data_IF_950032162918
#
_entry.id   IF_950032162918
#
_cell.length_a   1.000
_cell.length_b   1.000
_cell.length_c   1.000
_cell.angle_alpha   90.00
_cell.angle_beta   90.00
_cell.angle_gamma   90.00
#
_symmetry.space_group_name_H-M   'P 1'
#
loop_
_entity.id
_entity.type
_entity.pdbx_description
1 polymer ?
#
# COMPACT_ATOMS: atom_id res chain seq x y z
N UNK A 1 0.64 11.35 -0.62
CA UNK A 1 -0.39 9.88 -1.34
C UNK A 1 -0.96 9.80 -0.15
N UNK A 2 -2.63 9.32 -0.35
CA UNK A 2 -3.61 9.72 0.33
C UNK A 2 -3.67 7.75 1.19
N UNK A 3 -2.96 6.95 0.91
CA UNK A 3 -2.66 5.48 1.26
C UNK A 3 -1.53 5.26 2.22
N UNK A 4 -0.76 5.97 2.41
CA UNK A 4 0.12 5.66 3.06
C UNK A 4 0.18 5.04 4.40
N UNK A 5 -0.22 5.95 5.23
CA UNK A 5 -0.13 5.69 6.88
C UNK A 5 -1.17 4.20 6.49
N UNK A 6 -2.31 3.43 5.58
CA UNK A 6 -2.58 2.44 5.74
C UNK A 6 -1.15 0.71 5.15
N UNK A 7 -0.72 1.39 4.15
CA UNK A 7 -0.03 0.96 4.07
C UNK A 7 1.38 0.37 5.27
N UNK A 8 1.56 2.10 5.81
CA UNK A 8 2.59 1.84 7.22
C UNK A 8 1.97 0.88 8.11
N UNK A 9 0.18 1.41 8.51
CA UNK A 9 -0.45 -0.08 9.67
C UNK A 9 -0.33 -1.70 9.35
N UNK A 10 -0.57 -1.68 7.83
CA UNK A 10 -0.07 -3.31 7.68
C UNK A 10 1.44 -3.47 7.68
N UNK A 11 1.78 -2.90 7.32
CA UNK A 11 3.47 -2.95 7.76
C UNK A 11 3.79 -3.54 9.25
N UNK A 12 3.33 -2.35 9.98
CA UNK A 12 3.54 -2.37 11.92
C UNK A 12 2.50 -3.74 11.66
N UNK A 13 1.61 -4.28 11.46
CA UNK A 13 0.83 -5.39 12.26
C UNK A 13 1.32 -6.93 11.67
N UNK A 14 1.60 -6.59 10.36
CA UNK A 14 2.65 -7.90 9.56
C UNK A 14 3.70 -7.85 10.56
N UNK A 15 4.53 -7.25 10.82
CA UNK A 15 5.79 -7.13 11.56
C UNK A 15 5.81 -7.98 12.93
N UNK A 16 4.70 -7.60 13.81
CA UNK A 16 4.08 -7.57 15.01
C UNK A 16 3.62 -9.80 15.10
N UNK A 17 3.09 -9.91 13.87
CA UNK A 17 2.34 -11.02 13.54
C UNK A 17 2.92 -12.17 12.95
N UNK A 18 4.02 -11.93 12.26
CA UNK A 18 5.08 -12.52 11.29
C UNK A 18 6.77 -12.22 11.68
N UNK A 19 7.40 -13.21 11.53
CA UNK A 19 8.79 -13.27 12.04
C UNK A 19 8.86 -12.88 10.99
N UNK A 20 9.63 -11.66 10.89
CA UNK A 20 10.09 -10.57 9.54
C UNK A 20 11.45 -10.63 10.57
N UNK A 21 12.75 -10.70 9.50
CA UNK A 21 14.12 -10.23 10.20
C UNK A 21 14.32 -9.15 10.24
N UNK A 22 13.71 -7.89 9.65
CA UNK A 22 14.49 -6.86 9.50
C UNK A 22 13.11 -5.88 9.51
N UNK A 23 12.32 -5.68 10.20
CA UNK A 23 11.29 -4.69 10.50
C UNK A 23 11.36 -3.32 9.89
N UNK A 24 12.40 -2.38 10.01
CA UNK A 24 11.89 -1.25 8.96
C UNK A 24 12.48 -1.19 7.99
N UNK A 25 13.43 -2.20 7.13
CA UNK A 25 13.31 -2.96 5.94
C UNK A 25 11.73 -3.47 5.48
N UNK A 26 11.28 -3.99 5.86
CA UNK A 26 9.71 -4.52 5.84
C UNK A 26 9.09 -3.11 5.32
N UNK A 27 9.05 -2.72 6.34
CA UNK A 27 7.56 -1.15 6.29
C UNK A 27 8.08 -0.35 5.53
N UNK A 28 9.37 0.00 5.22
CA UNK A 28 10.03 0.83 4.11
C UNK A 28 9.57 0.28 2.62
N UNK A 29 9.58 -1.26 2.70
CA UNK A 29 9.18 -1.90 0.99
C UNK A 29 7.66 -1.58 1.37
N UNK A 30 7.12 -1.55 2.66
CA UNK A 30 5.51 -1.48 2.46
C UNK A 30 4.96 -0.04 2.17
N UNK A 31 5.32 0.99 2.08
CA UNK A 31 5.63 2.22 1.42
C UNK A 31 6.29 3.06 0.20
N UNK A 32 7.37 2.00 -0.37
CA UNK A 32 8.48 2.61 -0.89
C UNK A 32 7.56 2.81 -2.70
N UNK A 33 6.49 2.24 -3.02
CA UNK A 33 6.08 2.36 -3.86
C UNK A 33 5.89 3.37 -4.47
N UNK A 34 5.40 3.91 -3.42
CA UNK A 34 4.57 5.20 -3.29
C UNK A 34 5.38 6.61 -3.15
N UNK A 35 7.21 6.25 -2.90
CA UNK A 35 8.04 7.36 -3.19
C UNK A 35 8.50 7.59 -4.62
N UNK A 36 7.80 7.48 -5.08
CA UNK A 36 8.58 7.43 -7.08
C UNK A 36 8.71 9.16 -7.08
N UNK A 37 9.56 9.75 -7.79
CA UNK A 37 9.71 11.39 -8.06
C UNK A 37 9.47 11.63 -9.70
N UNK A 38 8.65 10.72 -10.31
CA UNK A 38 7.95 11.20 -11.17
C UNK A 38 6.54 10.62 -11.45
N UNK A 39 5.44 11.62 -11.46
CA UNK A 39 4.28 10.99 -11.24
C UNK A 39 3.76 10.33 -12.31
N UNK A 40 4.33 10.50 -13.98
CA UNK A 40 4.37 9.43 -14.64
C UNK A 40 4.96 7.55 -14.14
N UNK A 41 5.90 7.52 -13.50
CA UNK A 41 6.10 6.65 -12.91
C UNK A 41 5.46 5.43 -12.18
N UNK A 42 4.38 6.26 -11.73
CA UNK A 42 3.14 5.58 -10.64
C UNK A 42 2.88 4.27 -11.20
N UNK A 43 2.02 4.36 -12.44
CA UNK A 43 1.71 3.16 -12.89
C UNK A 43 2.59 1.59 -12.78
N UNK A 44 3.99 1.90 -13.30
CA UNK A 44 5.14 1.48 -13.44
C UNK A 44 5.53 1.14 -11.82
N UNK A 45 5.75 1.86 -11.15
CA UNK A 45 5.44 1.11 -9.12
C UNK A 45 5.01 0.49 -8.69
N UNK A 46 3.63 0.62 -9.54
CA UNK A 46 2.32 -0.31 -8.64
C UNK A 46 1.82 -1.05 -9.16
N UNK A 47 2.76 -1.79 -10.60
CA UNK A 47 2.63 -3.07 -11.71
C UNK A 47 1.06 -2.78 -12.22
N UNK A 48 0.89 -2.12 -12.24
CA UNK A 48 -0.56 -1.52 -12.56
C UNK A 48 -0.94 -1.93 -14.12
N UNK A 49 -1.77 -2.83 -14.41
CA UNK A 49 -2.31 -3.69 -15.64
C UNK A 49 -3.82 -3.00 -16.10
N UNK A 50 -3.92 -2.80 -17.53
CA UNK A 50 -5.16 -2.65 -17.59
C UNK A 50 -5.37 -3.12 -19.16
N UNK A 51 -6.25 -4.19 -19.18
CA UNK A 51 -6.98 -4.82 -20.11
C UNK A 51 -8.33 -5.04 -20.50
N UNK A 52 -8.72 -4.60 -21.52
CA UNK A 52 -9.99 -3.90 -21.66
C UNK A 52 -10.87 -3.31 -20.53
N UNK A 53 -12.10 -3.47 -20.26
CA UNK A 53 -12.67 -2.80 -19.15
C UNK A 53 -12.21 -2.73 -18.03
N UNK A 54 -11.15 -3.99 -17.59
CA UNK A 54 -10.17 -4.68 -16.21
C UNK A 54 -9.30 -3.82 -16.08
N UNK A 55 -9.13 -3.63 -14.59
CA UNK A 55 -7.56 -3.16 -14.37
C UNK A 55 -7.26 -4.06 -13.00
N UNK A 56 -5.97 -4.22 -12.78
CA UNK A 56 -5.35 -4.97 -11.30
C UNK A 56 -3.73 -4.33 -11.33
N UNK A 57 -3.54 -4.87 -10.12
CA UNK A 57 -1.81 -4.80 -9.48
C UNK A 57 -1.41 -6.25 -10.00
N UNK A 58 -0.39 -5.97 -11.16
CA UNK A 58 0.30 -7.02 -11.18
C UNK A 58 1.32 -7.51 -10.82
N UNK A 59 0.95 -7.73 -9.20
CA UNK A 59 2.13 -8.73 -7.87
C UNK A 59 2.90 -9.81 -8.59
N UNK A 60 2.13 -10.41 -9.42
CA UNK A 60 2.70 -11.90 -10.12
C UNK A 60 4.13 -11.31 -10.92
N UNK A 61 3.77 -10.37 -11.97
CA UNK A 61 5.53 -9.99 -12.69
C UNK A 61 5.94 -9.30 -11.41
N UNK A 62 5.92 -8.84 -10.10
CA UNK A 62 6.63 -8.69 -9.57
C UNK A 62 7.66 -9.51 -8.72
N UNK A 63 6.68 -10.30 -8.20
CA UNK A 63 7.19 -11.59 -7.82
C UNK A 63 7.86 -12.95 -8.57
N UNK A 64 7.81 -12.65 -10.29
CA UNK A 64 8.85 -13.10 -11.22
C UNK A 64 9.93 -12.62 -11.03
N UNK A 65 10.20 -11.65 -10.96
CA UNK A 65 11.23 -10.52 -11.46
C UNK A 65 12.26 -10.66 -10.10
N UNK A 66 11.33 -10.94 -9.20
CA UNK A 66 12.14 -10.64 -7.76
C UNK A 66 12.09 -11.57 -6.40
N UNK A 67 11.55 -12.78 -7.34
CA UNK A 67 11.46 -14.36 -6.34
C UNK A 67 12.46 -14.43 -5.56
N UNK A 68 13.68 -14.07 -5.80
CA UNK A 68 14.92 -14.47 -4.89
C UNK A 68 15.30 -13.60 -3.65
N UNK A 69 14.66 -12.35 -3.81
CA UNK A 69 14.83 -11.31 -3.14
C UNK A 69 13.85 -10.92 -2.11
N UNK A 70 12.52 -11.80 -2.44
CA UNK A 70 11.33 -11.56 -1.34
C UNK A 70 11.48 -12.56 -0.15
N UNK A 71 12.09 -13.45 -0.87
CA UNK A 71 12.60 -15.16 0.31
C UNK A 71 13.92 -14.30 1.07
N UNK A 72 14.69 -13.46 0.70
CA UNK A 72 15.97 -13.20 1.39
C UNK A 72 16.22 -11.69 2.05
N UNK A 73 15.09 -10.89 1.66
CA UNK A 73 15.64 -9.53 2.40
C UNK A 73 13.79 -8.88 2.01
N UNK A 74 13.91 -8.37 3.34
CA UNK A 74 11.92 -8.03 3.82
C UNK A 74 11.80 -6.65 3.37
N UNK A 75 12.89 -5.90 2.14
CA UNK A 75 12.41 -4.49 1.41
C UNK A 75 11.18 -4.98 0.16
N UNK A 76 11.62 -6.14 -0.24
CA UNK A 76 11.72 -7.00 -1.25
C UNK A 76 9.79 -7.52 -1.13
N UNK A 77 9.77 -8.39 0.43
CA UNK A 77 8.68 -8.89 0.88
C UNK A 77 7.90 -7.46 1.34
N UNK A 78 8.33 -6.58 1.82
CA UNK A 78 7.78 -5.24 1.86
C UNK A 78 6.79 -4.75 0.72
N UNK A 79 7.44 -4.55 -0.18
CA UNK A 79 7.82 -4.22 -2.04
C UNK A 79 5.85 -5.09 -1.96
N UNK A 80 6.37 -5.99 -2.19
CA UNK A 80 5.02 -7.12 -2.69
C UNK A 80 3.93 -7.20 -2.17
N UNK A 81 4.00 -7.32 -0.51
CA UNK A 81 2.91 -6.84 0.43
C UNK A 81 2.45 -5.62 0.08
N UNK A 82 3.12 -4.38 -0.39
CA UNK A 82 2.00 -3.31 -0.75
C UNK A 82 1.40 -3.45 -2.03
N UNK A 83 2.54 -4.11 -2.80
CA UNK A 83 1.43 -4.53 -4.05
C UNK A 83 0.00 -5.42 -3.79
N UNK A 84 0.30 -6.46 -2.78
CA UNK A 84 -1.19 -7.38 -3.12
C UNK A 84 -2.35 -6.15 -2.20
N UNK A 85 -2.00 -5.58 -1.19
CA UNK A 85 -2.18 -4.23 -0.66
C UNK A 85 -3.32 -3.52 -1.34
N UNK A 86 -2.57 -3.03 -1.91
CA UNK A 86 -2.92 -1.84 -3.05
C UNK A 86 -4.26 -2.89 -3.89
N UNK A 87 -3.95 -3.79 -4.38
CA UNK A 87 -5.00 -4.78 -5.15
C UNK A 87 -6.19 -5.11 -4.45
N UNK A 88 -6.21 -5.36 -3.28
CA UNK A 88 -7.19 -5.17 -1.97
C UNK A 88 -7.46 -4.35 -1.91
N UNK A 89 -7.38 -3.04 -1.70
CA UNK A 89 -7.65 -2.02 -1.47
C UNK A 89 -8.81 -1.32 -2.96
N UNK A 90 -8.01 -1.74 -3.72
CA UNK A 90 -8.67 -1.02 -5.27
C UNK A 90 -10.05 -2.26 -5.25
N UNK A 91 -9.93 -3.88 -5.10
CA UNK A 91 -11.26 -4.25 -4.73
C UNK A 91 -12.05 -3.70 -4.09
N UNK A 92 -11.61 -3.66 -2.85
CA UNK A 92 -12.49 -3.01 -1.51
C UNK A 92 -13.78 -1.59 -2.09
N UNK A 93 -12.65 -0.76 -2.54
CA UNK A 93 -13.30 0.59 -2.74
C UNK A 93 -14.49 0.06 -4.22
N UNK A 94 -13.76 -0.56 -4.91
CA UNK A 94 -14.46 -0.52 -6.53
C UNK A 94 -15.82 -1.58 -6.09
N UNK A 95 -15.71 -2.33 -5.14
CA UNK A 95 -16.96 -3.50 -4.64
C UNK A 95 -18.59 -2.75 -5.06
N UNK A 96 -18.64 -1.96 -5.38
CA UNK A 96 -19.84 -1.45 -5.47
C UNK A 96 -20.76 -0.71 -4.35
N UNK A 97 -20.13 -0.83 -3.37
CA UNK A 97 -20.32 -0.19 -1.47
C UNK A 97 -20.35 0.62 -1.25
N UNK A 98 -19.46 1.48 -2.41
CA UNK A 98 -18.89 3.08 -2.10
C UNK A 98 -19.28 3.58 -3.08
N UNK A 99 -19.44 5.17 -2.78
CA UNK A 99 -19.63 5.94 -3.89
C UNK A 99 -17.86 6.19 -4.41
N UNK A 100 -17.53 6.68 -5.73
CA UNK A 100 -16.34 7.36 -6.38
C UNK A 100 -16.34 8.75 -6.67
N UNK A 101 -15.50 9.01 -6.24
CA UNK A 101 -15.19 10.04 -6.79
C UNK A 101 -15.06 10.41 -8.72
N UNK A 102 -15.87 11.45 -9.17
CA UNK A 102 -16.19 11.65 -10.48
C UNK A 102 -15.04 12.58 -11.16
N UNK A 103 -14.78 14.13 -10.77
CA UNK A 103 -14.36 14.69 -11.28
C UNK A 103 -12.98 15.14 -9.97
N UNK A 104 -12.04 16.53 -10.63
CA UNK A 104 -11.11 16.51 -9.71
C UNK A 104 -11.30 17.17 -8.55
N UNK A 105 -12.58 18.06 -8.23
CA UNK A 105 -13.15 18.24 -6.69
C UNK A 105 -13.50 16.85 -5.88
N UNK A 106 -14.10 15.80 -6.24
CA UNK A 106 -14.17 15.31 -5.62
C UNK A 106 -13.21 14.49 -4.96
N UNK A 107 -11.89 13.82 -6.12
CA UNK A 107 -10.60 13.38 -6.08
C UNK A 107 -9.86 14.64 -4.53
N UNK A 108 -10.31 15.70 -4.37
CA UNK A 108 -9.16 16.70 -3.46
C UNK A 108 -10.68 16.28 -2.21
N UNK A 109 -12.12 15.95 -2.27
CA UNK A 109 -12.86 15.37 -1.20
C UNK A 109 -12.15 14.21 -0.71
N UNK A 110 -12.04 13.32 -1.67
CA UNK A 110 -11.95 12.11 -0.88
C UNK A 110 -9.94 12.05 -0.30
N UNK A 111 -8.95 13.24 -1.30
CA UNK A 111 -8.04 13.12 -0.55
C UNK A 111 -8.20 13.52 1.20
N UNK A 112 -9.19 14.52 1.12
CA UNK A 112 -9.29 15.08 2.42
C UNK A 112 -9.73 13.74 3.78
N UNK A 113 -10.74 12.91 3.31
CA UNK A 113 -10.93 12.33 4.00
C UNK A 113 -10.40 11.39 3.97
N UNK A 114 -9.16 10.39 3.43
CA UNK A 114 -7.68 10.50 3.96
C UNK A 114 -6.88 10.93 4.99
N UNK A 115 -7.04 12.28 4.97
CA UNK A 115 -6.45 13.09 6.15
C UNK A 115 -7.08 12.70 7.29
N UNK A 116 -8.26 12.89 7.84
CA UNK A 116 -9.27 12.65 8.27
C UNK A 116 -8.75 11.15 9.24
N UNK A 117 -8.91 10.43 8.19
CA UNK A 117 -8.35 8.70 8.36
C UNK A 117 -7.04 8.89 9.29
N UNK A 118 -6.26 9.50 8.87
CA UNK A 118 -4.66 9.19 9.07
C UNK A 118 -4.72 9.32 10.91
N UNK A 119 -5.51 10.48 11.41
CA UNK A 119 -5.68 10.65 12.36
C UNK A 119 -6.23 9.96 12.94
N UNK A 120 -7.35 9.04 13.00
CA UNK A 120 -7.91 8.23 13.56
C UNK A 120 -7.37 6.65 13.34
N UNK A 121 -6.66 6.41 12.32
CA UNK A 121 -5.66 5.47 12.46
C UNK A 121 -4.53 4.98 13.39
N UNK A 122 -3.72 6.30 13.12
CA UNK A 122 -2.63 6.44 14.10
C UNK A 122 -3.05 6.46 15.91
N UNK A 123 -3.88 7.13 15.69
CA UNK A 123 -4.41 6.62 17.09
C UNK A 123 -4.91 5.31 17.71
N UNK A 124 -5.91 4.68 16.70
CA UNK A 124 -6.45 4.11 16.90
C UNK A 124 -5.67 2.33 17.05
N UNK A 125 -4.56 2.34 16.26
CA UNK A 125 -3.45 0.96 16.51
C UNK A 125 -1.94 2.00 17.38
N UNK A 126 -2.03 3.23 17.91
CA UNK A 126 -0.93 3.27 18.67
C UNK A 126 0.20 3.48 17.66
N UNK A 127 0.30 3.97 16.65
CA UNK A 127 1.15 4.00 14.87
C UNK A 127 2.23 5.22 15.67
N UNK A 128 3.41 5.10 15.60
CA UNK A 128 4.60 5.66 15.95
C UNK A 128 5.76 5.50 14.95
N UNK A 129 5.61 6.59 14.00
CA UNK A 129 6.38 6.31 13.13
C UNK A 129 8.33 6.46 13.17
N UNK A 130 9.04 5.51 13.32
CA UNK A 130 10.17 5.26 13.46
C UNK A 130 11.07 5.07 12.26
N UNK A 131 10.76 5.23 10.95
CA UNK A 131 11.45 4.77 9.76
C UNK A 131 12.38 5.93 9.47
N UNK A 132 13.79 5.25 9.01
CA UNK A 132 14.69 6.21 8.90
C UNK A 132 14.96 5.71 7.41
N UNK A 133 15.68 6.25 6.13
CA UNK A 133 16.46 6.11 5.28
C UNK A 133 17.31 5.71 5.09
N UNK A 134 17.51 4.63 4.82
CA UNK A 134 18.72 3.84 4.81
C UNK A 134 19.46 4.70 3.81
N UNK A 135 21.28 4.54 4.48
CA UNK A 135 21.86 5.59 3.24
C UNK A 135 22.51 4.71 2.25
N UNK A 136 22.14 3.28 1.58
CA UNK A 136 22.68 2.15 0.97
C UNK A 136 21.71 2.03 -0.16
N UNK A 137 20.05 2.89 0.53
CA UNK A 137 18.86 2.80 -0.25
C UNK A 137 19.13 2.67 -1.92
N UNK A 138 19.57 3.70 -2.18
CA UNK A 138 19.85 3.97 -3.85
C UNK A 138 20.65 2.37 -4.74
N UNK A 139 21.89 2.00 -3.49
CA UNK A 139 22.44 1.09 -4.47
C UNK A 139 21.05 -0.37 -4.53
N UNK A 140 19.99 -0.39 -3.88
CA UNK A 140 19.07 -1.72 -4.15
C UNK A 140 18.90 -1.63 -5.50
N UNK A 141 18.75 -2.88 -6.18
CA UNK A 141 18.29 -3.37 -7.27
C UNK A 141 16.93 -3.28 -7.46
N UNK A 142 15.83 -2.65 -6.50
CA UNK A 142 14.63 -1.91 -6.66
C UNK A 142 14.43 -1.33 -7.20
N UNK A 143 15.44 -0.04 -7.47
CA UNK A 143 15.69 1.29 -8.21
C UNK A 143 15.67 1.18 -9.33
N UNK A 144 15.74 0.05 -10.03
CA UNK A 144 15.69 -0.53 -11.43
C UNK A 144 14.17 -0.34 -11.74
N UNK A 145 13.07 -0.24 -10.88
CA UNK A 145 11.90 -0.11 -11.11
C UNK A 145 11.69 1.44 -11.83
N UNK A 146 11.78 2.36 -11.02
CA UNK A 146 12.08 3.78 -10.97
C UNK A 146 12.69 4.80 -10.17
N UNK A 147 12.84 5.79 -10.17
CA UNK A 147 13.68 6.54 -9.24
C UNK A 147 12.90 6.83 -8.36
N UNK A 148 12.88 6.44 -7.44
CA UNK A 148 12.60 6.51 -5.50
C UNK A 148 13.25 7.93 -4.85
N UNK A 149 12.32 8.88 -4.66
CA UNK A 149 12.84 10.08 -3.64
C UNK A 149 12.60 9.75 -2.02
N UNK A 150 12.93 8.47 -1.35
CA UNK A 150 12.50 7.70 -0.34
C UNK A 150 12.88 8.65 0.96
N UNK A 151 13.63 9.51 0.60
CA UNK A 151 14.22 10.36 2.00
C UNK A 151 13.36 11.57 2.48
N UNK A 152 13.06 12.02 0.70
CA UNK A 152 11.74 12.96 0.96
C UNK A 152 10.56 12.61 1.57
N UNK A 153 10.42 11.29 0.78
CA UNK A 153 9.16 11.26 1.18
C UNK A 153 8.91 10.70 2.46
N UNK A 154 9.35 9.99 2.84
CA UNK A 154 9.64 9.52 4.47
C UNK A 154 9.64 10.87 5.69
N UNK A 155 10.20 12.42 4.90
CA UNK A 155 10.17 13.51 5.85
C UNK A 155 8.29 13.90 5.88
N UNK A 156 7.91 14.07 4.31
CA UNK A 156 6.44 14.18 4.10
C UNK A 156 5.43 13.37 4.71
N UNK A 157 5.81 12.23 5.08
CA UNK A 157 5.10 11.23 5.80
C UNK A 157 5.06 11.61 7.02
N UNK A 158 6.01 11.57 7.53
CA UNK A 158 6.31 12.07 8.86
C UNK A 158 4.61 13.48 9.48
N UNK A 159 4.01 13.97 8.99
CA UNK A 159 3.02 14.78 9.27
C UNK A 159 2.02 13.76 9.27
N UNK A 160 1.57 13.16 8.53
CA UNK A 160 0.29 12.36 8.61
C UNK A 160 0.46 11.70 10.05
N UNK A 161 1.21 11.07 10.93
CA UNK A 161 1.38 11.14 12.02
C UNK A 161 0.99 12.00 13.17
N UNK A 162 1.43 12.87 13.04
CA UNK A 162 0.93 13.66 14.10
C UNK A 162 0.13 15.36 13.34
N UNK A 163 -0.75 14.48 12.11
CA UNK A 163 -2.00 15.29 11.53
C UNK A 163 -3.27 14.89 12.41
N UNK A 164 -3.83 16.17 12.79
CA UNK A 164 -5.39 16.28 13.37
C UNK A 164 -6.69 16.86 12.54
N UNK A 165 -6.33 16.72 11.52
CA UNK A 165 -7.96 17.17 10.72
C UNK A 165 -8.85 16.49 11.55
N UNK A 166 -9.67 17.30 11.30
CA UNK A 166 -10.70 17.33 11.85
C UNK A 166 -12.14 17.36 10.82
N UNK A 167 -13.12 16.87 10.66
CA UNK A 167 -14.58 16.99 9.76
C UNK A 167 -15.24 15.52 9.80
N UNK A 168 -15.99 15.92 8.54
CA UNK A 168 -16.78 14.72 8.07
C UNK A 168 -16.27 14.02 6.95
N UNK A 169 -15.89 12.55 6.70
CA UNK A 169 -15.87 11.82 5.72
C UNK A 169 -16.66 11.76 4.57
N UNK A 170 -16.89 11.64 3.41
CA UNK A 170 -17.39 11.73 1.89
C UNK A 170 -17.71 10.34 1.35
N UNK A 171 -16.34 9.73 1.13
CA UNK A 171 -16.36 8.27 0.36
C UNK A 171 -15.80 7.54 0.95
N UNK A 172 -15.25 7.25 2.17
CA UNK A 172 -14.45 6.79 3.23
C UNK A 172 -14.16 7.42 4.62
N UNK A 173 -14.93 6.06 5.39
CA UNK A 173 -14.76 6.81 6.94
C UNK A 173 -14.22 5.52 7.79
N UNK A 174 -14.13 5.98 9.56
CA UNK A 174 -13.49 5.10 10.01
C UNK A 174 -14.48 3.95 9.83
N UNK A 175 -15.54 3.36 9.90
CA UNK A 175 -16.03 2.03 9.78
C UNK A 175 -15.54 1.53 8.53
N UNK A 176 -15.03 1.91 7.57
CA UNK A 176 -14.88 1.41 5.96
C UNK A 176 -13.50 1.03 6.33
N UNK A 177 -12.18 1.58 6.92
CA UNK A 177 -11.35 1.54 7.11
C UNK A 177 -10.90 0.46 8.00
N UNK A 178 -11.95 0.11 8.92
CA UNK A 178 -11.83 -1.22 10.58
C UNK A 178 -12.37 -2.23 9.34
N UNK A 179 -13.52 -2.12 8.14
CA UNK A 179 -13.86 -3.08 7.52
C UNK A 179 -12.61 -3.69 6.52
N UNK A 180 -12.47 -2.55 6.32
CA UNK A 180 -11.13 -3.62 5.13
C UNK A 180 -9.75 -3.91 6.13
N UNK A 181 -9.18 -3.15 7.22
CA UNK A 181 -8.34 -3.92 8.08
C UNK A 181 -8.69 -5.39 8.68
N UNK A 182 -9.69 -5.72 8.73
CA UNK A 182 -10.20 -6.94 9.03
C UNK A 182 -10.83 -7.74 8.12
N UNK A 183 -10.69 -7.30 6.69
CA UNK A 183 -11.50 -8.02 5.73
C UNK A 183 -9.74 -8.62 5.36
N UNK A 184 -9.05 -7.69 4.86
CA UNK A 184 -7.93 -8.14 4.39
C UNK A 184 -6.26 -8.35 5.02
N UNK A 185 -6.28 -8.22 6.14
CA UNK A 185 -5.21 -8.48 7.26
C UNK A 185 -4.94 -9.80 7.57
N UNK A 186 -6.12 -10.56 7.60
CA UNK A 186 -6.27 -12.58 7.63
C UNK A 186 -5.79 -12.93 6.58
N UNK A 187 -6.11 -12.34 5.33
CA UNK A 187 -4.99 -12.79 3.83
C UNK A 187 -4.01 -12.19 3.60
N UNK A 188 -3.56 -10.93 3.48
CA UNK A 188 -2.06 -10.96 4.08
C UNK A 188 -1.38 -11.91 5.09
N UNK A 189 -1.46 -12.04 6.00
CA UNK A 189 -1.37 -12.38 7.12
C UNK A 189 -0.82 -14.19 6.95
N UNK A 190 -1.81 -14.53 5.99
CA UNK A 190 -1.79 -16.11 5.13
C UNK A 190 -0.88 -16.28 4.07
N UNK A 191 -0.71 -15.40 3.32
CA UNK A 191 0.19 -15.14 1.90
C UNK A 191 1.20 -14.94 2.40
N UNK A 192 1.80 -14.27 3.87
CA UNK A 192 2.60 -14.07 4.72
C UNK A 192 3.68 -15.71 5.15
N UNK A 193 2.21 -16.46 5.53
CA UNK A 193 2.35 -17.99 5.78
C UNK A 193 2.82 -19.09 4.82
N UNK A 194 2.09 -18.58 3.33
CA UNK A 194 2.45 -19.06 2.23
C UNK A 194 3.93 -18.89 2.23
N UNK A 195 4.40 -17.93 2.07
CA UNK A 195 5.84 -17.29 1.42
C UNK A 195 7.04 -17.74 1.87
N UNK A 196 6.98 -18.51 3.73
CA UNK A 196 7.52 -18.98 4.47
C UNK A 196 7.84 -20.24 4.36
N UNK A 197 6.76 -20.95 3.85
CA UNK A 197 6.87 -22.36 2.86
C UNK A 197 7.22 -22.63 1.34
N UNK A 198 7.67 -21.32 1.29
CA UNK A 198 8.59 -21.02 -0.70
C UNK A 198 7.78 -21.33 -1.75
N UNK A 199 6.33 -20.73 -1.45
CA UNK A 199 5.02 -20.41 -2.23
C UNK A 199 4.46 -19.15 -2.19
N UNK A 200 3.87 -18.94 -3.07
CA UNK A 200 2.93 -17.91 -3.34
C UNK A 200 1.45 -18.29 -3.35
N UNK A 201 0.25 -17.57 -2.36
CA UNK A 201 -0.85 -17.97 -3.03
C UNK A 201 -2.07 -17.22 -3.23
N UNK A 202 -1.63 -16.18 -3.21
CA UNK A 202 -2.42 -14.87 -3.72
C UNK A 202 -1.66 -15.06 -5.32
N UNK A 203 -3.16 -14.66 -6.38
CA UNK A 203 -2.88 -14.65 -7.84
C UNK A 203 -3.65 -12.75 -8.01
N UNK A 204 -2.91 -12.24 -8.74
CA UNK A 204 -3.25 -10.83 -9.06
C UNK A 204 -4.72 -10.66 -9.87
N UNK A 205 -4.72 -11.71 -10.54
CA UNK A 205 -6.37 -11.70 -11.81
C UNK A 205 -7.36 -11.56 -10.70
N UNK A 206 -7.43 -12.45 -9.62
CA UNK A 206 -8.61 -12.70 -8.85
C UNK A 206 -9.00 -11.27 -7.26
N UNK A 207 -7.89 -10.18 -8.15
CA UNK A 207 -8.18 -9.08 -7.53
C UNK A 207 -8.16 -7.27 -8.45
N UNK A 208 -9.03 -8.22 -9.46
CA UNK A 208 -8.75 -7.00 -10.58
C UNK A 208 -10.32 -6.53 -10.23
N UNK A 209 -10.44 -5.38 -10.81
CA UNK A 209 -11.54 -4.17 -10.78
C UNK A 209 -11.59 -3.73 -12.22
N UNK A 210 -13.17 -3.23 -11.97
CA UNK A 210 -13.45 -2.76 -13.07
C UNK A 210 -13.88 -0.87 -12.70
N UNK A 211 -13.29 -0.46 -13.55
CA UNK A 211 -13.84 1.44 -13.64
C UNK A 211 -15.29 1.35 -13.77
N UNK A 212 -15.64 1.81 -13.06
CA UNK A 212 -17.10 2.16 -13.08
C UNK A 212 -17.43 2.99 -14.00
N UNK A 213 -18.21 2.68 -15.02
CA UNK A 213 -18.13 3.94 -16.09
C UNK A 213 -18.84 4.93 -15.34
N UNK A 214 -18.71 6.22 -15.28
CA UNK A 214 -19.62 7.33 -14.60
C UNK A 214 -21.13 6.99 -15.55
N UNK A 215 -22.31 6.83 -15.12
CA UNK A 215 -23.23 7.22 -15.68
C UNK A 215 -23.53 8.55 -16.10
#
# INVERSE_FOLDING_TARGET
>A
MAQRTLHYLFGEIFSQRFDIKDKDRFILGSIMPDAYSDPSDRDTTHFKVRTGSRIYIDFNAFREQYSEMIFKDDLYLGYYMHLTEDAFYRRFIYSGRFSMPKNAEEVAVLHNDYHILNHYIVNKYGLINTLCCPENIGNECINRIADFRVRDFLAEMSADFTENTKGQTHFINEASADEYAAEFIPIGLKELECIKKGYFSLEAIDYAWERVKPK
#
